data_IF_853381934215
#
_entry.id   IF_853381934215
#
_cell.length_a   1.000
_cell.length_b   1.000
_cell.length_c   1.000
_cell.angle_alpha   90.00
_cell.angle_beta   90.00
_cell.angle_gamma   90.00
#
_symmetry.space_group_name_H-M   'P 1'
#
loop_
_entity.id
_entity.type
_entity.pdbx_description
1 polymer ?
#
# COMPACT_ATOMS: atom_id res chain seq x y z
N UNK A 1 -20.53 5.23 21.23
CA UNK A 1 -19.69 6.11 21.62
C UNK A 1 -19.50 6.80 20.01
N UNK A 2 -19.13 8.05 19.71
CA UNK A 2 -18.27 8.48 18.59
C UNK A 2 -16.56 7.87 18.46
N UNK A 3 -17.00 7.54 17.51
CA UNK A 3 -15.64 6.52 16.26
C UNK A 3 -14.21 7.29 17.26
N UNK A 4 -13.72 6.60 17.54
CA UNK A 4 -12.30 7.48 18.23
C UNK A 4 -11.09 6.85 17.30
N UNK A 5 -10.27 6.70 16.36
CA UNK A 5 -9.73 6.58 15.56
C UNK A 5 -8.06 7.07 15.75
N UNK A 6 -8.22 7.91 16.72
CA UNK A 6 -6.98 8.70 16.84
C UNK A 6 -5.75 7.75 17.74
N UNK A 7 -6.52 6.99 18.64
CA UNK A 7 -5.41 6.19 19.42
C UNK A 7 -4.45 5.39 18.38
N UNK A 8 -5.79 4.62 17.11
CA UNK A 8 -4.79 3.23 16.15
C UNK A 8 -3.89 4.69 15.96
N UNK A 9 -4.21 5.76 14.79
CA UNK A 9 -3.74 6.67 14.30
C UNK A 9 -1.91 6.50 14.94
N UNK A 10 -2.19 7.15 16.18
CA UNK A 10 -0.99 7.45 16.89
C UNK A 10 -0.03 6.15 17.11
N UNK A 11 -0.60 4.84 17.19
CA UNK A 11 0.31 3.95 17.53
C UNK A 11 0.57 3.17 16.00
N UNK A 12 -0.10 3.82 14.65
CA UNK A 12 0.44 3.05 13.97
C UNK A 12 2.08 4.26 13.48
N UNK A 13 1.59 5.86 13.54
CA UNK A 13 2.55 6.64 13.05
C UNK A 13 3.84 6.44 14.30
N UNK A 14 3.16 6.03 15.28
CA UNK A 14 4.75 5.57 16.59
C UNK A 14 5.70 4.60 16.59
N UNK A 15 5.29 3.77 14.57
CA UNK A 15 5.59 2.23 15.04
C UNK A 15 5.85 2.19 13.48
N UNK A 16 6.18 3.21 12.72
CA UNK A 16 6.40 2.90 11.48
C UNK A 16 7.84 2.33 11.36
N UNK A 17 8.61 2.57 11.74
CA UNK A 17 10.07 1.80 11.60
C UNK A 17 9.98 0.03 11.71
N UNK A 18 8.92 -0.49 12.95
CA UNK A 18 8.74 -1.40 13.14
C UNK A 18 7.87 -2.21 12.08
N UNK A 19 6.86 -1.56 11.52
CA UNK A 19 6.19 -1.97 10.86
C UNK A 19 6.83 -2.15 9.26
N UNK A 20 7.84 -1.52 9.27
CA UNK A 20 8.63 -1.43 7.73
C UNK A 20 9.52 -2.70 8.00
N UNK A 21 10.14 -2.62 9.48
CA UNK A 21 11.38 -4.15 9.39
C UNK A 21 11.03 -5.08 9.51
N UNK A 22 9.73 -5.58 10.04
CA UNK A 22 8.49 -6.48 9.89
C UNK A 22 8.32 -6.84 8.21
N UNK A 23 7.46 -5.89 7.53
CA UNK A 23 7.41 -6.04 6.17
C UNK A 23 8.98 -6.17 4.90
N UNK A 24 10.23 -5.40 5.44
CA UNK A 24 11.16 -6.07 4.64
C UNK A 24 11.38 -7.71 4.67
N UNK A 25 11.19 -7.93 6.62
CA UNK A 25 11.67 -9.38 6.83
C UNK A 25 10.72 -10.38 6.04
N UNK A 26 9.39 -9.77 5.56
CA UNK A 26 8.80 -10.87 4.90
C UNK A 26 9.09 -10.65 3.41
N UNK A 27 9.44 -9.68 3.18
CA UNK A 27 10.03 -9.31 1.71
C UNK A 27 11.09 -10.52 0.73
N UNK A 28 12.28 -9.82 2.38
CA UNK A 28 12.72 -10.74 1.90
C UNK A 28 13.49 -12.49 2.29
N UNK A 29 11.73 -12.66 2.92
CA UNK A 29 11.71 -14.52 3.39
C UNK A 29 10.94 -14.92 2.16
N UNK A 30 10.51 -14.23 1.43
CA UNK A 30 9.46 -14.61 0.33
C UNK A 30 9.72 -15.28 -1.33
N UNK A 31 9.67 -16.71 -1.03
CA UNK A 31 10.58 -17.22 -2.52
C UNK A 31 9.63 -16.86 -3.54
N UNK A 32 9.10 -16.02 -3.89
CA UNK A 32 8.32 -15.59 -5.33
C UNK A 32 9.14 -14.16 -5.75
N UNK A 33 9.55 -13.34 -4.68
CA UNK A 33 10.53 -12.18 -4.29
C UNK A 33 11.92 -12.36 -4.84
N UNK A 34 12.18 -12.40 -5.88
CA UNK A 34 13.65 -12.95 -6.49
C UNK A 34 14.72 -11.86 -5.50
N UNK A 35 15.40 -12.83 -4.95
CA UNK A 35 16.91 -12.35 -4.21
C UNK A 35 17.77 -11.83 -4.68
N UNK A 36 17.73 -11.98 -5.87
CA UNK A 36 19.03 -11.15 -6.85
C UNK A 36 18.72 -9.97 -7.32
N UNK A 37 17.78 -8.87 -6.81
CA UNK A 37 17.92 -7.59 -7.36
C UNK A 37 17.60 -7.01 -5.94
N UNK A 38 18.76 -6.06 -5.82
CA UNK A 38 18.45 -5.23 -4.40
C UNK A 38 17.53 -4.29 -4.44
N UNK A 39 16.92 -4.44 -6.22
CA UNK A 39 15.78 -3.41 -6.38
C UNK A 39 14.41 -3.71 -6.08
N UNK A 40 13.82 -4.51 -5.63
CA UNK A 40 13.02 -5.01 -5.15
C UNK A 40 12.61 -4.51 -3.47
N UNK A 41 13.53 -4.75 -2.56
CA UNK A 41 13.43 -4.04 -1.61
C UNK A 41 13.40 -2.61 -1.87
N UNK A 42 14.06 -1.97 -2.29
CA UNK A 42 13.40 -0.26 -2.58
C UNK A 42 11.95 -0.08 -2.96
N UNK A 43 11.49 -0.71 -3.28
CA UNK A 43 9.84 0.27 -4.53
C UNK A 43 9.28 0.87 -3.01
N UNK A 44 8.61 0.36 -2.09
CA UNK A 44 7.38 0.36 -1.61
C UNK A 44 8.10 1.36 -0.29
N UNK A 45 9.86 0.66 0.18
CA UNK A 45 10.18 1.53 1.49
C UNK A 45 10.31 2.77 1.83
N UNK A 46 9.91 3.47 1.08
CA UNK A 46 10.31 4.77 1.33
C UNK A 46 9.26 5.80 1.18
N UNK A 47 8.38 5.00 1.39
CA UNK A 47 6.73 5.39 0.95
C UNK A 47 5.97 4.25 2.06
N UNK A 48 6.24 3.69 2.33
CA UNK A 48 5.56 2.92 3.99
C UNK A 48 5.09 4.19 4.65
N UNK A 49 6.11 4.89 5.28
CA UNK A 49 5.77 6.07 6.43
C UNK A 49 4.38 7.08 5.42
N UNK A 50 4.63 7.50 4.56
CA UNK A 50 3.54 8.25 3.62
C UNK A 50 2.66 7.76 3.36
N UNK A 51 2.18 6.10 3.12
CA UNK A 51 1.27 5.13 3.01
C UNK A 51 0.42 5.19 4.74
N UNK A 52 1.19 5.11 5.76
CA UNK A 52 0.31 4.92 6.77
C UNK A 52 -0.13 6.13 7.39
N UNK A 53 0.87 7.79 7.07
CA UNK A 53 -0.06 8.88 7.38
C UNK A 53 -1.29 9.28 6.30
N UNK A 54 -1.46 8.54 5.18
CA UNK A 54 -2.35 8.95 4.63
C UNK A 54 -3.15 7.57 4.95
N UNK A 55 -3.21 6.86 5.41
CA UNK A 55 -4.21 5.69 6.23
C UNK A 55 -5.06 6.50 7.39
N UNK A 56 -4.12 6.86 7.96
CA UNK A 56 -4.45 7.79 9.31
C UNK A 56 -5.61 8.58 9.15
N UNK A 57 -4.70 9.60 7.96
CA UNK A 57 -6.18 10.04 7.50
C UNK A 57 -7.58 10.17 6.85
N UNK A 58 -7.28 8.39 6.25
CA UNK A 58 -8.58 8.52 6.16
C UNK A 58 -9.21 7.57 7.26
N UNK A 59 -8.85 7.08 8.05
CA UNK A 59 -9.32 6.70 9.77
C UNK A 59 -9.78 8.04 10.49
N UNK A 60 -8.97 9.06 10.55
CA UNK A 60 -9.22 10.09 11.04
C UNK A 60 -10.72 10.91 10.97
N UNK A 61 -10.95 10.65 9.06
CA UNK A 61 -12.24 11.63 8.48
C UNK A 61 -13.55 10.71 9.31
N UNK A 62 -14.59 11.48 9.55
CA UNK A 62 -15.96 10.94 9.99
C UNK A 62 -16.64 10.23 8.30
N UNK A 63 -17.31 9.20 8.49
CA UNK A 63 -18.22 8.85 7.22
C UNK A 63 -17.27 7.94 6.68
N UNK A 64 -17.86 7.48 5.13
CA UNK A 64 -17.04 6.98 4.29
C UNK A 64 -16.16 8.07 3.35
N UNK A 65 -14.92 7.44 3.31
CA UNK A 65 -14.06 8.46 2.67
C UNK A 65 -14.11 8.62 0.97
N UNK A 66 -14.06 9.11 0.46
CA UNK A 66 -13.86 9.47 -0.92
C UNK A 66 -12.64 8.87 -1.37
N UNK A 67 -12.14 7.79 -1.88
CA UNK A 67 -11.60 6.94 -2.54
C UNK A 67 -10.85 8.08 -4.10
N UNK A 68 -11.61 8.46 -4.51
CA UNK A 68 -11.34 8.93 -6.13
C UNK A 68 -10.08 10.29 -5.42
N UNK A 69 -10.93 10.94 -4.59
CA UNK A 69 -9.32 12.69 -4.06
C UNK A 69 -8.61 11.55 -3.64
N UNK A 70 -8.45 10.47 -2.85
CA UNK A 70 -7.47 10.10 -2.09
C UNK A 70 -6.19 9.53 -2.92
N UNK A 71 -6.97 8.80 -3.93
CA UNK A 71 -6.19 8.60 -5.32
C UNK A 71 -5.44 9.31 -5.76
N UNK A 72 -6.25 10.38 -6.10
CA UNK A 72 -5.53 11.88 -7.18
C UNK A 72 -4.34 12.50 -6.08
N UNK A 73 -3.94 12.25 -4.49
CA UNK A 73 -3.04 12.57 -3.43
C UNK A 73 -1.28 11.85 -3.78
N UNK A 74 -1.84 10.35 -3.21
CA UNK A 74 -0.96 9.14 -3.75
C UNK A 74 -0.42 8.97 -5.00
N UNK A 75 -0.88 8.58 -6.12
CA UNK A 75 -0.48 8.37 -7.50
C UNK A 75 0.37 8.97 -7.88
N UNK A 76 1.58 9.97 -7.50
CA UNK A 76 2.33 10.25 -8.34
C UNK A 76 3.85 9.58 -7.62
N UNK A 77 4.07 9.19 -6.37
CA UNK A 77 5.18 8.84 -5.58
C UNK A 77 6.01 7.80 -6.28
N UNK A 78 5.26 6.51 -6.30
CA UNK A 78 5.76 5.02 -6.37
C UNK A 78 5.95 4.89 -7.13
N UNK A 79 5.16 4.83 -8.51
CA UNK A 79 4.71 4.89 -10.19
C UNK A 79 5.82 5.37 -10.28
N UNK A 80 6.10 6.43 -10.56
CA UNK A 80 7.47 7.03 -10.99
C UNK A 80 8.50 6.54 -11.04
N UNK A 81 8.80 5.70 -9.90
CA UNK A 81 10.00 4.66 -9.90
C UNK A 81 10.27 3.50 -10.54
N UNK A 82 8.74 3.01 -10.94
CA UNK A 82 8.57 1.53 -10.77
C UNK A 82 9.15 1.53 -12.72
N UNK A 83 10.13 1.92 -13.25
CA UNK A 83 10.83 2.03 -14.42
C UNK A 83 11.57 0.59 -14.03
N UNK A 84 11.60 -0.74 -15.03
CA UNK A 84 12.19 -1.40 -14.71
C UNK A 84 11.75 -2.69 -13.98
N UNK A 85 11.07 -2.53 -12.62
CA UNK A 85 10.03 -3.56 -11.95
C UNK A 85 9.16 -4.66 -12.40
N UNK A 86 8.98 -6.07 -11.95
CA UNK A 86 7.78 -6.90 -12.22
C UNK A 86 6.27 -6.55 -11.73
N UNK A 87 5.62 -6.52 -12.27
CA UNK A 87 3.82 -6.05 -11.92
C UNK A 87 3.62 -7.31 -10.53
N UNK A 88 4.27 -8.43 -11.04
CA UNK A 88 3.86 -9.28 -10.12
C UNK A 88 4.58 -9.16 -8.37
N UNK A 89 5.86 -8.60 -8.57
CA UNK A 89 6.36 -8.38 -7.84
C UNK A 89 6.04 -7.28 -6.75
N UNK A 90 5.98 -6.21 -7.16
CA UNK A 90 5.36 -5.18 -6.28
C UNK A 90 3.48 -5.13 -6.28
N UNK A 91 2.63 -6.43 -6.57
CA UNK A 91 1.52 -6.31 -6.25
C UNK A 91 1.83 -7.19 -4.99
N UNK A 92 2.68 -8.08 -4.97
CA UNK A 92 3.12 -9.00 -3.71
C UNK A 92 3.96 -8.07 -2.83
N UNK A 93 4.70 -7.31 -2.53
CA UNK A 93 4.87 -6.41 -1.86
C UNK A 93 4.12 -5.62 -1.39
N UNK A 94 3.20 -5.19 -1.79
CA UNK A 94 1.88 -4.35 -1.65
C UNK A 94 0.83 -5.18 -0.46
N UNK A 95 0.77 -6.44 -1.02
CA UNK A 95 0.31 -7.57 -0.46
C UNK A 95 0.71 -7.62 0.79
N UNK A 96 2.07 -8.29 0.95
CA UNK A 96 2.53 -8.27 2.43
C UNK A 96 2.54 -6.82 3.31
N UNK A 97 2.95 -5.73 3.05
CA UNK A 97 2.97 -4.43 3.38
C UNK A 97 1.32 -4.33 4.41
N UNK A 98 0.19 -4.73 3.72
CA UNK A 98 -1.35 -4.66 4.12
C UNK A 98 -1.11 -6.03 4.99
N UNK A 99 -0.90 -6.93 4.93
CA UNK A 99 -0.92 -8.48 6.51
C UNK A 99 -0.15 -7.88 6.94
N UNK A 100 1.28 -6.87 7.04
CA UNK A 100 1.87 -6.33 8.65
C UNK A 100 1.13 -5.22 9.08
N UNK A 101 0.23 -4.57 8.05
CA UNK A 101 -0.41 -3.43 9.07
C UNK A 101 -1.55 -4.16 9.57
N UNK A 102 -2.35 -4.94 8.84
CA UNK A 102 -3.08 -5.72 9.56
C UNK A 102 -2.62 -5.82 10.81
N UNK A 103 -1.99 -7.03 10.91
CA UNK A 103 -1.47 -7.56 12.07
C UNK A 103 -1.21 -6.51 13.07
N UNK A 104 -0.11 -5.60 13.18
CA UNK A 104 -0.52 -4.10 14.09
C UNK A 104 -1.17 -3.61 14.33
N UNK A 105 -2.40 -3.81 13.59
CA UNK A 105 -3.98 -2.83 13.79
C UNK A 105 -4.64 -4.04 14.98
N UNK A 106 -4.57 -5.54 14.25
CA UNK A 106 -4.99 -6.09 15.36
C UNK A 106 -4.90 -6.16 16.59
N UNK A 107 -3.32 -6.55 16.63
CA UNK A 107 -2.37 -6.10 17.53
C UNK A 107 -3.03 -4.90 19.04
N UNK A 108 -2.97 -3.89 18.09
CA UNK A 108 -3.24 -2.76 18.66
C UNK A 108 -4.39 -2.54 19.09
N UNK A 109 -5.75 -2.96 18.51
CA UNK A 109 -7.08 -3.15 18.96
C UNK A 109 -7.31 -3.80 20.07
N UNK A 110 -6.86 -4.94 20.05
CA UNK A 110 -6.35 -5.81 21.79
C UNK A 110 -5.88 -5.34 22.84
N UNK A 111 -4.90 -4.49 22.57
CA UNK A 111 -4.20 -3.49 23.73
C UNK A 111 -5.09 -2.77 23.89
N UNK A 112 -5.47 -2.16 23.10
CA UNK A 112 -6.68 -0.98 23.40
C UNK A 112 -7.30 -1.00 23.63
N UNK A 113 -8.36 -1.83 23.54
CA UNK A 113 -9.86 -2.28 23.90
C UNK A 113 -10.94 -1.99 23.26
N UNK A 114 -10.19 -1.28 21.68
CA UNK A 114 -11.25 -1.51 20.49
C UNK A 114 -12.50 -1.33 20.11
N UNK A 115 -13.69 -0.66 20.17
CA UNK A 115 -15.05 -1.46 19.99
C UNK A 115 -15.32 -2.04 18.55
N UNK A 116 -16.17 -3.03 18.66
CA UNK A 116 -16.35 -3.90 17.04
C UNK A 116 -16.50 -3.00 16.02
N UNK A 117 -17.09 -2.08 16.27
CA UNK A 117 -17.76 -0.59 14.93
C UNK A 117 -16.47 -0.16 14.48
N UNK A 118 -15.16 0.08 15.29
CA UNK A 118 -14.45 1.45 15.40
C UNK A 118 -13.15 0.25 14.54
N UNK A 119 -13.59 -1.43 15.24
CA UNK A 119 -12.35 -2.68 14.41
C UNK A 119 -13.03 -3.15 12.90
N UNK A 120 -14.53 -3.07 12.92
CA UNK A 120 -14.89 -3.33 10.98
C UNK A 120 -14.45 -2.10 10.78
N UNK A 121 -14.27 -1.01 11.01
CA UNK A 121 -14.55 0.36 10.29
C UNK A 121 -12.69 0.72 9.75
N UNK A 122 -11.90 0.34 10.70
CA UNK A 122 -10.60 0.25 10.47
C UNK A 122 -10.31 -0.59 9.31
N UNK A 123 -10.70 -1.98 9.64
CA UNK A 123 -10.34 -3.15 8.66
C UNK A 123 -10.55 -2.48 7.05
N UNK A 124 -11.76 -1.94 7.45
CA UNK A 124 -12.58 -2.29 5.92
C UNK A 124 -11.86 -0.67 5.39
N UNK A 125 -10.74 0.29 6.01
CA UNK A 125 -10.70 1.21 5.22
C UNK A 125 -8.81 1.23 4.76
N UNK A 126 -8.73 0.08 5.88
CA UNK A 126 -7.15 -0.69 5.29
C UNK A 126 -7.57 -1.11 3.78
N UNK A 127 -7.90 -2.53 3.94
CA UNK A 127 -8.37 -2.93 2.78
C UNK A 127 -8.54 -2.27 1.23
N UNK A 128 -9.60 -1.17 1.56
CA UNK A 128 -9.79 -0.53 0.79
C UNK A 128 -8.91 0.77 0.12
N UNK A 129 -8.01 1.13 0.90
CA UNK A 129 -6.88 1.72 0.75
C UNK A 129 -5.57 1.00 -0.37
N UNK A 130 -5.28 -0.41 0.38
CA UNK A 130 -4.34 -0.51 -0.24
C UNK A 130 -5.14 -1.36 -1.96
N UNK A 131 -6.13 -1.95 -1.73
CA UNK A 131 -7.06 -2.55 -3.02
C UNK A 131 -7.09 -1.31 -4.06
N UNK A 132 -7.25 -0.03 -3.57
CA UNK A 132 -6.66 0.98 -4.75
C UNK A 132 -5.63 1.10 -5.06
N UNK A 133 -4.63 0.93 -4.28
CA UNK A 133 -3.49 1.21 -4.97
C UNK A 133 -2.63 -0.27 -6.03
N UNK A 134 -3.59 -1.09 -5.70
CA UNK A 134 -3.59 -2.32 -6.31
C UNK A 134 -3.91 -2.26 -7.72
N UNK A 135 -5.51 -1.65 -8.11
CA UNK A 135 -6.12 -1.33 -8.80
C UNK A 135 -5.03 -0.28 -9.92
N UNK A 136 -4.43 0.75 -9.16
CA UNK A 136 -3.49 1.67 -9.63
C UNK A 136 -2.21 1.50 -10.60
N UNK A 137 -1.75 0.36 -9.49
CA UNK A 137 -0.49 -0.50 -10.26
C UNK A 137 -0.61 -0.94 -11.75
N UNK A 138 -2.26 -1.83 -11.20
CA UNK A 138 -2.49 -2.72 -12.62
C UNK A 138 -2.71 -1.34 -13.85
N UNK A 139 -3.73 -0.51 -13.69
CA UNK A 139 -4.00 0.20 -14.70
C UNK A 139 -2.82 1.05 -15.36
N UNK A 140 -1.88 1.35 -14.76
CA UNK A 140 -0.88 2.19 -15.12
C UNK A 140 0.65 0.84 -15.57
N UNK A 141 0.34 -0.33 -15.23
CA UNK A 141 1.30 -1.35 -15.96
C UNK A 141 0.15 -1.99 -17.27
N UNK A 142 -0.88 -1.90 -17.10
CA UNK A 142 -1.39 -2.28 -18.70
C UNK A 142 -1.44 -0.91 -19.38
N UNK A 143 -1.60 0.26 -19.10
CA UNK A 143 -1.56 1.30 -19.90
C UNK A 143 0.18 1.67 -20.72
N UNK A 144 1.22 1.01 -19.88
CA UNK A 144 2.23 1.39 -20.70
C UNK A 144 2.61 0.07 -21.30
N UNK A 145 2.01 -1.38 -21.42
CA UNK A 145 2.08 -2.28 -22.26
C UNK A 145 1.51 -1.60 -23.59
N UNK A 146 0.27 -1.48 -23.91
CA UNK A 146 -0.40 -0.58 -24.58
C UNK A 146 0.55 0.12 -25.52
N UNK A 147 0.96 1.14 -24.90
CA UNK A 147 2.21 2.27 -25.50
C UNK A 147 3.09 1.27 -26.35
N UNK A 148 3.92 0.45 -25.58
CA UNK A 148 4.82 -0.16 -26.19
C UNK A 148 4.76 -1.00 -27.26
N UNK A 149 3.53 -1.70 -27.64
CA UNK A 149 2.84 -2.66 -28.35
C UNK A 149 2.60 -1.28 -29.78
N UNK A 150 2.27 -0.51 -29.15
CA UNK A 150 1.87 0.77 -30.34
C UNK A 150 3.36 1.42 -31.00
N UNK A 151 4.35 1.47 -30.19
CA UNK A 151 5.49 1.81 -30.62
C UNK A 151 5.89 0.45 -31.78
N UNK A 152 6.21 -0.69 -31.00
CA UNK A 152 6.67 -1.62 -31.63
C UNK A 152 5.97 -1.43 -33.35
N UNK A 153 4.67 -1.96 -33.05
CA UNK A 153 3.75 -1.58 -34.56
C UNK A 153 4.33 -0.63 -35.94
N UNK A 154 4.33 0.15 -35.02
CA UNK A 154 4.99 1.77 -35.83
C UNK A 154 6.29 1.68 -36.07
N UNK A 155 6.84 1.01 -35.53
CA UNK A 155 8.44 0.49 -35.88
C UNK A 155 8.34 -0.52 -37.23
N UNK A 156 7.71 -1.44 -37.01
CA UNK A 156 7.67 -2.50 -37.79
C UNK A 156 6.82 -2.29 -39.22
N UNK A 157 6.21 -1.17 -39.46
CA UNK A 157 5.52 -0.57 -40.62
C UNK A 157 6.87 0.58 -41.80
N UNK A 158 7.88 1.05 -40.62
CA UNK A 158 8.75 2.10 -41.64
C UNK A 158 9.88 1.42 -42.00
#
# INVERSE_FOLDING_TARGET
MPSNMKPLCDALLSNVEKITLEWVGRVQSDPYLRADDNLTLTQIIDHVPQMLEELCELLGKPGEPNFDKIRASSQHGYIRSAEGYSLTELLRELELLRDCVFNFVVETEIKQNFNREDSIRALRLINKYFGEDILFVVEHFLARASRDDLKKSAKAQA
#
